data_IF_019253438994
#
_entry.id   IF_019253438994
#
_cell.length_a   1.000
_cell.length_b   1.000
_cell.length_c   1.000
_cell.angle_alpha   90.00
_cell.angle_beta   90.00
_cell.angle_gamma   90.00
#
_symmetry.space_group_name_H-M   'P 1'
#
loop_
_entity.id
_entity.type
_entity.pdbx_description
1 polymer ?
#
# COMPACT_ATOMS: atom_id res chain seq x y z
N UNK A 1 3.70 2.37 -21.45
CA UNK A 1 2.63 1.90 -22.20
C UNK A 1 1.90 3.29 -22.15
N UNK A 2 0.76 3.15 -22.98
CA UNK A 2 0.48 4.68 -23.43
C UNK A 2 0.45 5.37 -22.33
N UNK A 3 -0.40 4.94 -21.30
CA UNK A 3 -1.05 5.74 -20.52
C UNK A 3 0.10 6.40 -19.33
N UNK A 4 1.45 5.67 -19.09
CA UNK A 4 2.64 6.03 -18.56
C UNK A 4 3.25 6.94 -19.11
N UNK A 5 3.21 6.58 -20.95
CA UNK A 5 4.17 7.28 -21.44
C UNK A 5 3.85 8.88 -21.75
N UNK A 6 2.39 8.89 -21.82
CA UNK A 6 1.95 10.20 -21.45
C UNK A 6 2.17 11.25 -20.68
N UNK A 7 1.85 9.93 -19.74
CA UNK A 7 2.22 10.90 -17.96
C UNK A 7 3.39 11.84 -17.99
N UNK A 8 4.73 10.96 -18.38
CA UNK A 8 5.78 11.50 -19.16
C UNK A 8 6.25 12.58 -19.71
N UNK A 9 5.43 12.57 -21.04
CA UNK A 9 5.67 13.37 -21.52
C UNK A 9 4.96 15.30 -20.97
N UNK A 10 4.09 14.82 -20.38
CA UNK A 10 3.27 16.02 -20.37
C UNK A 10 4.35 16.98 -18.97
N UNK A 11 4.38 18.42 -19.28
CA UNK A 11 4.78 19.49 -19.06
C UNK A 11 4.31 19.99 -17.74
N UNK A 12 3.01 19.42 -16.94
CA UNK A 12 2.43 19.83 -15.81
C UNK A 12 3.59 18.31 -15.01
N UNK A 13 3.55 19.15 -13.54
CA UNK A 13 4.08 18.39 -12.48
C UNK A 13 3.26 16.87 -12.21
N UNK A 14 3.63 15.91 -12.44
CA UNK A 14 2.21 14.99 -12.19
C UNK A 14 3.15 13.73 -11.35
N UNK A 15 2.24 13.44 -10.20
CA UNK A 15 2.50 12.10 -9.37
C UNK A 15 1.33 11.02 -9.56
N UNK A 16 2.09 9.98 -10.10
CA UNK A 16 0.82 8.94 -10.69
C UNK A 16 0.62 7.67 -9.53
N UNK A 17 -0.09 7.09 -9.34
CA UNK A 17 -0.16 6.17 -8.44
C UNK A 17 -1.39 5.08 -8.97
N UNK A 18 -0.62 3.91 -9.31
CA UNK A 18 -1.35 2.59 -9.87
C UNK A 18 -1.35 1.78 -8.89
N UNK A 19 -2.30 0.78 -8.71
CA UNK A 19 -2.52 -0.51 -7.89
C UNK A 19 -3.64 -1.41 -8.01
N UNK A 20 -3.49 -2.51 -7.90
CA UNK A 20 -4.12 -3.38 -8.56
C UNK A 20 -5.10 -3.72 -7.04
N UNK A 21 -6.41 -3.75 -7.56
CA UNK A 21 -7.29 -4.24 -6.05
C UNK A 21 -7.40 -5.67 -5.67
N UNK A 22 -7.30 -7.20 -6.86
CA UNK A 22 -7.23 -7.94 -6.51
C UNK A 22 -6.81 -9.10 -7.84
N UNK A 23 -6.37 -9.68 -7.74
CA UNK A 23 -6.07 -11.24 -8.52
C UNK A 23 -7.45 -11.55 -9.57
N UNK A 24 -7.11 -11.81 -10.81
CA UNK A 24 -7.93 -11.88 -11.89
C UNK A 24 -8.91 -13.18 -11.14
N UNK A 25 -10.47 -13.39 -11.79
CA UNK A 25 -10.75 -14.75 -11.21
C UNK A 25 -10.38 -15.53 -12.53
N UNK A 26 -9.76 -16.48 -12.18
CA UNK A 26 -9.40 -17.34 -13.07
C UNK A 26 -10.18 -19.38 -12.78
N UNK A 27 -11.04 -19.03 -12.58
CA UNK A 27 -12.00 -20.79 -12.04
C UNK A 27 -12.14 -20.57 -10.77
N UNK A 28 -13.53 -21.50 -10.62
CA UNK A 28 -13.83 -22.07 -9.00
C UNK A 28 -12.10 -22.06 -8.54
N UNK A 29 -11.99 -22.04 -6.51
CA UNK A 29 -10.86 -23.37 -6.39
C UNK A 29 -9.80 -22.80 -6.74
N UNK A 30 -9.06 -21.61 -7.22
CA UNK A 30 -8.28 -21.14 -8.08
C UNK A 30 -7.45 -22.01 -9.27
N UNK A 31 -8.41 -23.39 -9.66
CA UNK A 31 -8.38 -24.06 -10.86
C UNK A 31 -7.30 -23.56 -12.00
N UNK A 32 -7.60 -22.54 -12.50
CA UNK A 32 -6.72 -21.81 -13.54
C UNK A 32 -5.48 -21.49 -13.04
N UNK A 33 -4.71 -20.72 -11.87
CA UNK A 33 -4.22 -20.61 -11.27
C UNK A 33 -3.09 -22.02 -11.10
N UNK A 34 -3.67 -22.93 -10.28
CA UNK A 34 -3.38 -24.38 -10.17
C UNK A 34 -2.42 -25.07 -11.31
N UNK A 35 -3.33 -25.08 -12.55
CA UNK A 35 -3.47 -25.11 -14.28
C UNK A 35 -1.90 -25.01 -14.88
N UNK A 36 -2.32 -23.01 -14.61
CA UNK A 36 -0.59 -22.85 -15.01
C UNK A 36 0.32 -22.90 -14.20
N UNK A 37 0.71 -23.89 -13.02
CA UNK A 37 1.45 -24.32 -12.03
C UNK A 37 1.80 -22.63 -11.05
N UNK A 38 0.52 -21.98 -11.10
CA UNK A 38 0.94 -20.74 -9.61
C UNK A 38 0.87 -21.80 -8.52
N UNK A 39 1.10 -21.70 -7.25
CA UNK A 39 0.99 -22.33 -6.20
C UNK A 39 -0.08 -21.39 -5.58
N UNK A 40 -0.96 -21.39 -5.15
CA UNK A 40 -1.92 -20.43 -4.36
C UNK A 40 -2.96 -21.27 -3.53
N UNK A 41 -2.97 -20.79 -2.35
CA UNK A 41 -3.94 -21.55 -1.74
C UNK A 41 -4.25 -20.29 -0.12
N UNK A 42 -5.15 -19.89 -0.08
CA UNK A 42 -6.01 -19.13 0.86
C UNK A 42 -5.48 -19.59 2.84
N UNK A 43 -5.24 -20.82 2.49
CA UNK A 43 -5.46 -21.29 4.09
C UNK A 43 -4.25 -22.19 4.07
N UNK A 44 -2.78 -22.23 3.16
CA UNK A 44 -1.82 -22.55 2.87
C UNK A 44 -0.83 -22.38 3.45
N UNK A 45 0.25 -22.30 3.30
CA UNK A 45 1.65 -21.68 3.55
C UNK A 45 1.67 -20.13 3.23
N UNK A 46 2.68 -19.42 3.63
CA UNK A 46 2.66 -17.99 4.07
C UNK A 46 2.65 -17.71 2.53
N UNK A 47 3.46 -18.58 1.90
CA UNK A 47 4.22 -18.13 0.27
C UNK A 47 2.67 -17.86 -0.66
N UNK A 48 1.73 -19.31 -0.44
CA UNK A 48 0.37 -19.61 -1.07
C UNK A 48 -0.32 -18.64 -1.02
N UNK A 49 -0.53 -17.85 0.45
CA UNK A 49 -0.92 -17.01 0.54
C UNK A 49 -0.82 -15.22 0.03
N UNK A 50 0.41 -15.10 0.25
CA UNK A 50 1.03 -14.47 -0.53
C UNK A 50 1.01 -14.02 -2.39
N UNK A 51 1.05 -15.36 -2.76
CA UNK A 51 0.58 -15.16 -3.90
C UNK A 51 -0.84 -15.28 -4.39
N UNK A 52 -1.88 -15.29 -3.44
CA UNK A 52 -3.01 -15.51 -3.64
C UNK A 52 -3.43 -13.82 -3.51
N UNK A 53 -2.81 -13.46 -2.59
CA UNK A 53 -3.60 -11.73 -2.20
C UNK A 53 -2.74 -10.71 -2.63
N UNK A 54 -1.15 -10.88 -2.67
CA UNK A 54 -0.19 -10.11 -3.24
C UNK A 54 -0.66 -9.21 -4.85
N UNK A 55 -0.68 -8.36 -4.72
CA UNK A 55 -0.96 -7.22 -6.07
C UNK A 55 -0.19 -6.01 -6.25
N UNK A 56 0.38 -5.98 -7.92
CA UNK A 56 1.77 -4.53 -7.66
C UNK A 56 0.91 -3.35 -7.76
N UNK A 57 1.70 -2.37 -6.82
CA UNK A 57 1.65 -1.40 -7.31
C UNK A 57 2.94 -0.11 -7.35
N UNK A 58 2.74 0.63 -8.52
CA UNK A 58 3.58 1.40 -8.63
C UNK A 58 3.19 3.46 -8.47
N UNK A 59 4.71 4.04 -7.72
CA UNK A 59 4.33 5.49 -7.84
C UNK A 59 5.08 6.10 -9.58
N UNK A 60 4.49 6.99 -9.96
CA UNK A 60 5.37 7.47 -10.98
C UNK A 60 5.56 9.29 -10.97
N UNK A 61 6.30 9.57 -10.75
CA UNK A 61 6.58 10.57 -11.06
C UNK A 61 6.96 11.47 -12.45
N UNK A 62 6.74 11.97 -13.08
CA UNK A 62 7.81 12.76 -14.38
C UNK A 62 8.28 13.77 -14.02
N UNK A 63 9.00 13.69 -15.10
CA UNK A 63 10.20 14.68 -15.15
C UNK A 63 10.40 16.63 -14.86
N UNK A 64 8.56 16.75 -14.70
CA UNK A 64 8.00 18.20 -14.45
C UNK A 64 7.96 18.04 -12.84
N UNK A 65 7.82 16.74 -12.13
CA UNK A 65 7.38 16.48 -11.15
C UNK A 65 8.57 16.40 -10.64
N UNK A 66 9.78 15.68 -10.66
CA UNK A 66 11.45 15.31 -10.17
C UNK A 66 11.36 16.66 -10.29
N UNK A 67 11.52 17.67 -11.24
CA UNK A 67 12.06 18.81 -11.27
C UNK A 67 11.70 20.01 -10.30
N UNK A 68 10.48 19.78 -9.94
CA UNK A 68 9.95 20.45 -8.84
C UNK A 68 10.35 20.27 -7.41
N UNK A 69 10.27 18.71 -7.38
CA UNK A 69 10.87 18.12 -6.05
C UNK A 69 12.41 18.98 -5.63
N UNK A 70 12.68 18.66 -6.83
CA UNK A 70 14.51 18.85 -6.30
C UNK A 70 14.56 20.82 -6.08
N UNK A 71 13.71 21.24 -6.73
CA UNK A 71 13.65 22.87 -6.51
C UNK A 71 13.26 23.55 -5.20
N UNK A 72 12.56 22.14 -4.55
CA UNK A 72 11.82 22.03 -2.80
C UNK A 72 13.05 21.67 -2.06
N UNK A 73 14.09 21.36 -2.61
CA UNK A 73 14.33 20.10 -1.89
C UNK A 73 14.37 19.11 -1.57
N UNK A 74 13.09 18.43 -2.05
CA UNK A 74 12.32 16.72 -1.97
C UNK A 74 13.53 15.81 -3.10
N UNK A 75 14.04 14.86 -2.14
CA UNK A 75 14.94 13.95 -2.93
C UNK A 75 13.35 12.94 -3.50
N UNK A 76 14.01 12.74 -4.46
CA UNK A 76 13.15 11.87 -5.55
C UNK A 76 13.17 10.01 -5.00
N UNK A 77 12.70 9.27 -4.13
CA UNK A 77 12.73 7.93 -3.95
C UNK A 77 12.43 7.03 -5.14
N UNK A 78 14.11 6.01 -5.74
CA UNK A 78 13.61 5.11 -6.93
C UNK A 78 14.22 3.95 -6.40
N UNK A 79 13.26 3.25 -6.20
CA UNK A 79 13.14 1.50 -6.17
C UNK A 79 12.22 0.96 -6.35
N UNK A 80 12.07 -0.24 -5.70
CA UNK A 80 11.26 -0.94 -5.39
C UNK A 80 10.47 -0.42 -4.24
N UNK A 81 9.05 -0.10 -4.11
CA UNK A 81 8.01 0.16 -3.44
C UNK A 81 8.26 -1.44 -1.80
N UNK A 82 7.46 -0.67 -0.71
CA UNK A 82 7.41 -1.68 0.30
C UNK A 82 6.48 -2.33 -0.05
N UNK A 83 6.73 -3.90 0.76
CA UNK A 83 5.26 -4.46 0.39
C UNK A 83 4.16 -4.20 1.56
N UNK A 84 3.32 -3.71 1.49
CA UNK A 84 2.06 -2.98 2.61
C UNK A 84 0.56 -3.04 2.05
N UNK A 85 -0.02 -3.33 3.22
CA UNK A 85 -1.35 -2.84 2.54
C UNK A 85 -2.11 -1.56 2.40
N UNK A 86 -3.01 -2.15 1.44
CA UNK A 86 -3.93 -0.85 0.57
C UNK A 86 -4.11 0.17 1.46
N UNK A 87 -4.42 0.52 2.12
CA UNK A 87 -4.32 1.10 3.19
C UNK A 87 -3.29 2.50 3.90
N UNK A 88 -1.99 2.32 3.05
CA UNK A 88 -0.90 3.09 3.42
C UNK A 88 -0.14 3.64 2.17
N UNK A 89 -1.18 3.21 0.94
CA UNK A 89 -1.09 3.83 -0.26
C UNK A 89 -1.05 5.36 -0.35
N UNK A 90 -1.91 6.00 -0.06
CA UNK A 90 -1.78 7.29 0.22
C UNK A 90 -0.49 8.38 1.15
N UNK A 91 -0.26 7.33 2.19
CA UNK A 91 0.92 7.51 2.36
C UNK A 91 2.23 7.51 2.06
N UNK A 92 2.32 6.35 0.87
CA UNK A 92 3.56 6.22 -0.07
C UNK A 92 3.62 7.28 -0.75
N UNK A 93 2.66 7.91 -1.29
CA UNK A 93 1.96 8.71 -2.39
C UNK A 93 2.65 9.99 -1.65
N UNK A 94 2.13 10.77 -0.69
CA UNK A 94 2.03 12.10 0.03
C UNK A 94 4.07 11.64 0.71
N UNK A 95 4.49 10.52 0.86
CA UNK A 95 5.98 10.69 0.94
C UNK A 95 6.48 11.00 0.13
N UNK A 96 6.30 10.32 -1.59
CA UNK A 96 7.10 9.88 -2.78
C UNK A 96 6.43 11.49 -3.21
N UNK A 97 6.01 12.39 -2.93
CA UNK A 97 6.19 14.01 -3.41
C UNK A 97 6.08 14.93 -2.16
N UNK A 98 6.77 14.71 -1.18
CA UNK A 98 7.34 15.45 -0.41
C UNK A 98 6.59 16.08 0.46
N UNK A 99 5.11 15.88 0.29
CA UNK A 99 4.28 16.27 0.98
C UNK A 99 3.95 15.80 2.90
N UNK A 100 3.18 16.80 2.95
CA UNK A 100 2.64 16.23 4.77
C UNK A 100 1.26 16.56 4.61
N UNK A 101 0.59 15.01 4.67
CA UNK A 101 -0.50 14.72 5.32
C UNK A 101 -0.95 15.18 5.92
N UNK A 102 -0.50 15.71 7.25
CA UNK A 102 -0.94 15.95 8.26
C UNK A 102 -1.05 14.99 9.51
N UNK A 103 -1.89 15.07 10.91
CA UNK A 103 -1.61 13.94 12.26
C UNK A 103 -2.16 12.84 11.80
N UNK A 104 -2.89 12.50 10.85
CA UNK A 104 -3.75 11.19 10.38
C UNK A 104 -2.64 10.40 9.53
N UNK A 105 -2.46 10.78 8.85
CA UNK A 105 -1.12 10.24 7.48
C UNK A 105 0.13 9.90 8.33
N UNK A 106 0.58 10.91 9.41
CA UNK A 106 2.21 10.64 9.97
C UNK A 106 1.51 9.31 11.13
N UNK A 107 0.49 9.37 11.89
CA UNK A 107 -0.21 8.38 12.23
C UNK A 107 0.12 6.89 11.44
N UNK A 108 -0.85 7.00 10.23
CA UNK A 108 -0.60 5.76 9.47
C UNK A 108 0.78 5.48 9.05
N UNK A 109 2.02 6.36 8.74
CA UNK A 109 3.40 6.13 8.42
C UNK A 109 3.54 5.09 9.71
N UNK A 110 3.72 6.10 11.15
CA UNK A 110 3.88 5.37 12.41
C UNK A 110 3.79 4.07 12.05
N UNK A 111 2.33 3.66 12.23
CA UNK A 111 1.44 2.32 12.18
C UNK A 111 2.24 1.44 11.19
N UNK A 112 2.23 2.24 9.94
CA UNK A 112 2.61 1.05 8.66
C UNK A 112 4.41 0.46 9.07
N UNK A 113 5.51 1.49 9.78
CA UNK A 113 6.41 1.20 10.27
C UNK A 113 6.40 -0.02 11.35
N UNK A 114 5.29 -0.25 11.86
CA UNK A 114 4.95 -1.23 12.76
C UNK A 114 4.54 -2.96 12.16
N UNK A 115 3.31 -2.24 11.34
CA UNK A 115 2.45 -3.49 11.31
C UNK A 115 2.29 -2.84 9.39
N UNK A 116 3.16 -2.98 8.47
CA UNK A 116 3.01 -3.13 6.83
C UNK A 116 1.74 -3.45 6.34
N UNK A 117 1.80 -4.82 6.48
CA UNK A 117 0.76 -5.73 5.85
C UNK A 117 -0.19 -5.87 7.09
N UNK A 118 -1.43 -5.67 7.04
CA UNK A 118 -2.71 -6.03 7.77
C UNK A 118 -3.78 -6.67 6.60
N UNK A 119 -3.44 -7.98 6.95
CA UNK A 119 -4.46 -9.08 6.15
C UNK A 119 -5.59 -9.87 7.07
N UNK A 120 -6.28 -10.89 6.90
CA UNK A 120 -7.09 -11.69 7.54
C UNK A 120 -6.67 -12.38 8.15
N UNK A 121 -5.25 -13.15 7.87
CA UNK A 121 -4.57 -14.41 8.45
C UNK A 121 -3.12 -13.88 8.54
N UNK A 122 -2.28 -13.32 7.89
CA UNK A 122 -0.60 -13.21 8.03
C UNK A 122 -0.43 -12.14 8.47
N UNK A 123 -0.17 -11.20 9.48
CA UNK A 123 0.08 -9.76 9.62
C UNK A 123 1.48 -9.57 9.54
N UNK A 124 2.31 -8.64 8.61
CA UNK A 124 3.72 -8.41 9.14
C UNK A 124 3.66 -7.95 10.03
N UNK A 125 4.51 -7.79 11.13
CA UNK A 125 5.26 -7.28 12.13
C UNK A 125 6.36 -6.58 11.76
N UNK A 126 6.81 -5.53 11.49
CA UNK A 126 8.04 -4.73 10.90
C UNK A 126 8.19 -5.69 9.65
N UNK A 127 9.40 -6.76 9.90
CA UNK A 127 9.66 -7.09 8.70
C UNK A 127 9.22 -8.83 8.88
N UNK A 128 8.75 -9.55 9.90
CA UNK A 128 7.96 -10.77 10.04
C UNK A 128 6.66 -11.25 9.57
N UNK A 129 6.41 -12.06 8.63
CA UNK A 129 4.89 -12.03 8.64
C UNK A 129 5.03 -12.98 9.93
N UNK A 130 3.23 -13.49 10.60
CA UNK A 130 2.63 -13.96 11.35
C UNK A 130 1.24 -14.34 11.21
N UNK A 131 0.78 -15.44 12.07
CA UNK A 131 -0.32 -15.64 11.71
C UNK A 131 -1.49 -15.61 13.15
N UNK A 132 -0.23 -15.35 14.32
CA UNK A 132 -0.49 -14.94 15.92
C UNK A 132 0.59 -13.66 16.31
N UNK A 133 -0.23 -12.76 15.52
CA UNK A 133 0.19 -10.98 16.11
C UNK A 133 0.70 -11.22 17.64
N UNK A 134 1.20 -10.46 17.64
CA UNK A 134 1.60 -10.13 19.15
C UNK A 134 0.79 -8.96 20.14
N UNK A 135 0.61 -8.96 21.29
CA UNK A 135 0.06 -8.26 22.03
C UNK A 135 0.00 -6.62 21.26
N UNK A 136 0.99 -5.67 21.47
CA UNK A 136 1.50 -4.73 21.08
C UNK A 136 0.97 -4.68 19.23
N UNK A 137 1.13 -5.51 18.53
CA UNK A 137 0.01 -5.38 17.15
C UNK A 137 -1.12 -5.45 17.44
N UNK A 138 -1.78 -5.97 18.24
CA UNK A 138 -2.99 -6.26 18.78
C UNK A 138 -3.71 -5.09 19.20
N UNK A 139 -3.23 -4.22 20.21
CA UNK A 139 -3.16 -2.86 20.48
C UNK A 139 -3.09 -2.03 19.65
N UNK A 140 -2.27 -1.96 18.72
CA UNK A 140 -2.25 -0.64 17.83
C UNK A 140 -3.07 -0.71 16.90
N UNK A 141 -3.94 -1.86 15.86
CA UNK A 141 -4.90 -2.38 15.29
C UNK A 141 -5.80 -1.92 15.96
N UNK A 142 -6.08 -2.39 17.15
CA UNK A 142 -7.40 -1.66 17.87
C UNK A 142 -7.37 -0.05 18.20
N UNK A 143 -6.24 0.61 18.33
CA UNK A 143 -6.16 1.94 18.38
C UNK A 143 -6.53 2.04 16.83
N UNK A 144 -6.26 1.59 15.99
CA UNK A 144 -6.30 2.12 14.46
C UNK A 144 -8.14 1.99 14.22
N UNK A 145 -8.37 0.44 14.56
CA UNK A 145 -10.21 0.93 14.31
C UNK A 145 -10.62 1.72 15.13
N UNK A 146 -10.49 2.38 16.36
CA UNK A 146 -11.23 3.38 17.16
C UNK A 146 -10.97 4.59 16.29
N UNK A 147 -9.71 4.70 15.70
CA UNK A 147 -9.45 6.16 15.05
C UNK A 147 -10.55 6.22 13.40
N UNK A 148 -10.49 4.72 12.94
CA UNK A 148 -11.36 5.02 11.82
C UNK A 148 -12.71 5.20 12.19
N UNK A 149 -13.17 4.43 13.30
CA UNK A 149 -14.95 4.82 13.44
C UNK A 149 -15.19 6.07 13.83
N UNK A 150 -13.75 6.77 14.51
CA UNK A 150 -14.18 7.96 14.98
C UNK A 150 -14.56 9.01 13.54
N UNK A 151 -13.40 8.87 13.00
CA UNK A 151 -13.28 9.10 11.16
C UNK A 151 -14.66 9.26 10.82
N UNK A 152 -15.05 7.98 10.58
CA UNK A 152 -16.39 7.96 9.84
C UNK A 152 -17.47 8.18 10.58
N UNK A 153 -17.52 7.93 11.35
CA UNK A 153 -19.22 8.67 12.71
C UNK A 153 -19.37 10.05 12.80
N UNK A 154 -18.16 10.70 13.13
CA UNK A 154 -17.62 11.98 13.46
C UNK A 154 -17.90 13.11 12.55
N UNK A 155 -19.21 13.69 12.41
CA UNK A 155 -19.58 14.10 11.32
C UNK A 155 -18.84 16.09 10.84
N UNK A 156 -17.86 16.19 11.77
CA UNK A 156 -17.39 17.75 11.95
C UNK A 156 -15.32 16.80 11.71
N UNK A 157 -14.93 15.78 11.45
CA UNK A 157 -13.72 15.32 10.84
C UNK A 157 -13.82 14.70 9.48
N UNK A 158 -14.58 15.66 8.37
CA UNK A 158 -14.79 15.36 6.99
C UNK A 158 -14.41 16.89 6.42
N UNK A 159 -14.10 17.44 7.65
CA UNK A 159 -13.97 19.17 6.94
C UNK A 159 -12.35 19.36 6.37
#
# INVERSE_FOLDING_TARGET
>A
GWLADTIMEMEEPVVFLYFSDHLPYLGEDDIGYKVLGFDIDADGSLEEYLNKYETPYFILANDSAEKLFQENGVQVKKGQGPQISVNYLAVELLEAAGLDGGSYFNYLSELRDEIPVISYRFIKERDRFTDKPSQRTKDLLRTYSMIQYYMFMDKDTAQ
#
